data_IF_435502841648
#
_entry.id   IF_435502841648
#
_cell.length_a   1.000
_cell.length_b   1.000
_cell.length_c   1.000
_cell.angle_alpha   90.00
_cell.angle_beta   90.00
_cell.angle_gamma   90.00
#
_symmetry.space_group_name_H-M   'P 1'
#
loop_
_entity.id
_entity.type
_entity.pdbx_description
1 polymer ?
#
# COMPACT_ATOMS: atom_id res chain seq x y z
N UNK A 1 -10.84 -15.17 -2.85
CA UNK A 1 -12.02 -14.38 -2.32
C UNK A 1 -13.40 -13.98 -3.14
N UNK A 2 -13.46 -12.83 -4.01
CA UNK A 2 -14.21 -11.94 -4.61
C UNK A 2 -13.84 -12.08 -5.83
N UNK A 3 -13.09 -12.08 -6.20
CA UNK A 3 -11.95 -12.33 -7.73
C UNK A 3 -11.63 -11.08 -8.34
N UNK A 4 -11.50 -9.65 -7.51
CA UNK A 4 -10.37 -8.99 -7.87
C UNK A 4 -9.48 -8.79 -8.41
N UNK A 5 -8.08 -9.71 -7.70
CA UNK A 5 -6.86 -10.07 -8.44
C UNK A 5 -7.19 -10.31 -9.54
N UNK A 6 -8.01 -11.53 -9.80
CA UNK A 6 -8.33 -11.93 -10.91
C UNK A 6 -9.10 -10.66 -12.38
N UNK A 7 -10.22 -9.90 -11.43
CA UNK A 7 -10.11 -9.20 -12.82
C UNK A 7 -9.01 -8.04 -12.55
N UNK A 8 -8.40 -7.78 -12.17
CA UNK A 8 -7.01 -6.90 -12.38
C UNK A 8 -6.06 -7.78 -13.22
N UNK A 9 -5.80 -9.04 -13.31
CA UNK A 9 -4.88 -10.15 -13.68
C UNK A 9 -5.58 -9.85 -15.49
N UNK A 10 -6.36 -9.97 -15.70
CA UNK A 10 -7.51 -9.85 -17.06
C UNK A 10 -7.40 -8.69 -17.52
N UNK A 11 -7.02 -7.56 -17.10
CA UNK A 11 -7.23 -6.16 -16.76
C UNK A 11 -6.17 -5.58 -18.08
N UNK A 12 -5.33 -6.44 -17.05
CA UNK A 12 -3.54 -6.14 -17.28
C UNK A 12 -3.16 -7.25 -18.57
N UNK A 13 -3.65 -8.04 -18.57
CA UNK A 13 -3.77 -9.11 -19.67
C UNK A 13 -3.56 -8.17 -20.82
N UNK A 14 -5.35 -8.20 -20.65
CA UNK A 14 -6.10 -7.10 -22.48
C UNK A 14 -4.63 -6.11 -22.35
N UNK A 15 -4.51 -5.14 -21.87
CA UNK A 15 -3.76 -4.45 -22.24
C UNK A 15 -2.15 -4.50 -22.49
N UNK A 16 -1.89 -5.66 -22.45
CA UNK A 16 -0.62 -6.56 -22.90
C UNK A 16 -0.80 -7.01 -24.51
N UNK A 17 -1.87 -8.06 -24.42
CA UNK A 17 -2.61 -8.04 -25.57
C UNK A 17 -2.86 -7.67 -26.54
N UNK A 18 -3.72 -6.04 -26.50
CA UNK A 18 -3.56 -5.32 -27.11
C UNK A 18 -2.66 -4.67 -28.09
N UNK A 19 -1.80 -4.58 -27.01
CA UNK A 19 -0.13 -3.57 -27.43
C UNK A 19 0.38 -5.05 -28.22
N UNK A 20 0.85 -6.08 -27.66
CA UNK A 20 1.28 -6.99 -29.39
C UNK A 20 0.42 -6.71 -30.43
N UNK A 21 -1.03 -6.93 -30.52
CA UNK A 21 -1.86 -7.25 -31.52
C UNK A 21 -1.45 -5.60 -32.74
N UNK A 22 -1.60 -4.95 -31.83
CA UNK A 22 -1.90 -3.15 -32.48
C UNK A 22 -0.19 -3.54 -32.94
N UNK A 23 1.00 -4.04 -32.91
CA UNK A 23 2.31 -4.29 -33.39
C UNK A 23 2.37 -5.10 -34.68
N UNK A 24 1.42 -6.30 -34.29
CA UNK A 24 1.13 -7.19 -35.52
C UNK A 24 0.28 -6.58 -36.78
N UNK A 25 -0.59 -5.84 -35.90
CA UNK A 25 -1.08 -5.04 -37.48
C UNK A 25 -0.87 -3.79 -38.10
N UNK A 26 0.20 -3.69 -38.06
CA UNK A 26 1.00 -2.87 -38.89
C UNK A 26 1.88 -1.43 -38.10
N UNK A 27 1.55 -1.19 -36.16
CA UNK A 27 2.14 -0.65 -35.61
C UNK A 27 1.84 0.94 -35.93
N UNK A 28 0.85 0.76 -36.10
CA UNK A 28 0.25 2.40 -36.71
C UNK A 28 0.89 3.89 -35.96
N UNK A 29 1.54 3.25 -34.59
CA UNK A 29 1.35 4.20 -33.36
C UNK A 29 3.18 4.05 -33.63
N UNK A 30 4.18 3.59 -34.08
CA UNK A 30 5.62 3.54 -34.16
C UNK A 30 6.29 2.98 -32.90
N UNK A 31 5.55 2.56 -32.28
CA UNK A 31 6.23 1.63 -30.86
C UNK A 31 7.51 1.06 -31.26
N UNK A 32 8.28 1.46 -30.30
CA UNK A 32 9.58 0.55 -30.39
C UNK A 32 9.18 -0.48 -29.61
N UNK A 33 9.47 -2.07 -30.24
CA UNK A 33 9.05 -2.91 -29.64
C UNK A 33 10.37 -3.41 -28.24
N UNK A 34 11.30 -2.32 -28.17
CA UNK A 34 12.63 -2.91 -27.50
C UNK A 34 12.01 -1.46 -26.08
N UNK A 35 11.03 -1.00 -26.46
CA UNK A 35 11.14 0.23 -25.80
C UNK A 35 9.99 -0.16 -24.64
N UNK A 36 8.74 -1.46 -25.10
CA UNK A 36 7.80 -1.51 -24.37
C UNK A 36 8.29 -1.60 -23.00
N UNK A 37 7.43 -1.12 -21.87
CA UNK A 37 7.58 -0.81 -20.17
C UNK A 37 6.36 -1.70 -19.54
N UNK A 38 5.57 -1.64 -20.13
CA UNK A 38 4.29 -2.94 -19.93
C UNK A 38 4.98 -4.22 -20.09
N UNK A 39 4.72 -4.67 -19.03
CA UNK A 39 4.87 -6.19 -19.10
C UNK A 39 3.98 -6.77 -19.00
N UNK A 40 3.79 -8.21 -18.33
CA UNK A 40 2.77 -9.37 -18.19
C UNK A 40 2.72 -9.42 -16.58
N UNK A 41 1.62 -9.96 -16.26
CA UNK A 41 1.00 -10.12 -14.60
C UNK A 41 0.71 -11.45 -14.82
N UNK A 42 0.82 -12.73 -13.47
CA UNK A 42 0.46 -13.15 -13.31
C UNK A 42 0.32 -13.63 -11.67
N UNK A 43 -1.15 -13.85 -10.54
CA UNK A 43 -0.60 -14.29 -8.97
C UNK A 43 -0.35 -15.05 -8.95
N UNK A 44 0.96 -15.77 -9.34
CA UNK A 44 2.06 -17.16 -8.77
C UNK A 44 3.35 -16.40 -8.39
N UNK A 45 3.42 -17.47 -7.49
CA UNK A 45 5.32 -16.78 -7.34
C UNK A 45 6.21 -17.77 -8.08
N UNK A 46 6.06 -17.54 -9.81
CA UNK A 46 6.54 -18.04 -10.42
C UNK A 46 8.25 -17.21 -11.09
N UNK A 47 9.38 -17.84 -10.70
CA UNK A 47 10.76 -17.12 -10.71
C UNK A 47 10.81 -16.99 -12.69
N UNK A 48 10.45 -18.22 -13.15
CA UNK A 48 10.85 -18.35 -14.74
C UNK A 48 9.99 -17.48 -16.04
N UNK A 49 9.24 -16.96 -15.12
CA UNK A 49 8.64 -15.87 -16.18
C UNK A 49 8.56 -14.91 -16.32
N UNK A 50 10.29 -14.26 -15.26
CA UNK A 50 10.57 -12.80 -15.12
C UNK A 50 11.53 -11.95 -16.18
N UNK A 51 11.98 -12.88 -17.22
CA UNK A 51 12.53 -12.76 -18.23
C UNK A 51 12.00 -13.33 -19.21
N UNK A 52 11.63 -13.26 -20.23
CA UNK A 52 11.45 -14.29 -21.37
C UNK A 52 11.28 -13.31 -22.34
N UNK A 53 11.48 -14.36 -23.75
CA UNK A 53 11.20 -13.58 -25.27
C UNK A 53 9.91 -14.14 -25.62
N UNK A 54 8.65 -12.60 -26.06
CA UNK A 54 7.72 -13.46 -26.77
C UNK A 54 7.72 -12.90 -28.66
N UNK A 55 6.32 -13.35 -28.95
CA UNK A 55 6.49 -13.53 -30.26
C UNK A 55 6.97 -14.06 -31.11
N UNK A 56 7.46 -15.44 -30.81
CA UNK A 56 8.12 -16.37 -31.58
C UNK A 56 7.12 -17.12 -32.71
N UNK A 57 7.79 -17.73 -33.35
CA UNK A 57 6.89 -18.69 -34.07
C UNK A 57 7.47 -17.81 -35.95
N UNK A 58 7.63 -16.96 -36.47
CA UNK A 58 7.49 -16.32 -37.77
C UNK A 58 6.22 -15.17 -37.40
N UNK A 59 6.07 -14.67 -38.98
CA UNK A 59 4.93 -13.93 -39.18
C UNK A 59 3.55 -13.95 -38.70
N UNK A 60 3.28 -15.49 -38.78
CA UNK A 60 1.61 -15.27 -38.30
C UNK A 60 1.88 -14.83 -36.73
N UNK A 61 2.67 -15.46 -36.00
CA UNK A 61 2.70 -15.30 -34.35
C UNK A 61 3.07 -14.10 -33.28
N UNK A 62 3.45 -13.17 -34.24
CA UNK A 62 3.64 -11.65 -33.36
C UNK A 62 4.51 -11.06 -33.88
N UNK A 63 5.18 -10.14 -33.04
CA UNK A 63 6.98 -9.42 -33.43
C UNK A 63 8.12 -10.17 -31.98
N UNK A 64 9.18 -10.36 -32.85
CA UNK A 64 10.01 -11.01 -31.43
C UNK A 64 10.20 -9.76 -30.49
N UNK A 65 10.22 -10.01 -29.33
CA UNK A 65 10.77 -8.95 -28.08
C UNK A 65 10.89 -9.93 -26.84
N UNK A 66 11.84 -8.97 -26.07
CA UNK A 66 11.85 -9.19 -24.70
C UNK A 66 10.98 -8.51 -23.78
N UNK A 67 10.57 -9.62 -22.83
CA UNK A 67 9.23 -9.15 -22.29
C UNK A 67 9.75 -9.53 -20.70
N UNK A 68 8.95 -10.09 -19.76
CA UNK A 68 8.37 -10.72 -18.14
C UNK A 68 7.30 -10.14 -17.62
N UNK A 69 7.19 -11.14 -16.63
CA UNK A 69 5.94 -11.02 -15.67
C UNK A 69 6.36 -10.48 -14.54
N UNK A 70 5.23 -9.69 -14.35
CA UNK A 70 5.42 -9.68 -12.61
C UNK A 70 4.23 -10.02 -11.66
N UNK A 71 4.13 -9.91 -10.38
CA UNK A 71 2.99 -10.64 -9.32
C UNK A 71 1.85 -9.24 -9.96
N UNK A 72 0.66 -10.26 -9.85
CA UNK A 72 -0.12 -9.12 -10.01
C UNK A 72 -0.44 -7.94 -9.14
N UNK A 73 0.04 -8.25 -7.76
CA UNK A 73 -0.38 -7.05 -7.05
C UNK A 73 0.57 -5.84 -7.46
N UNK A 74 1.83 -6.13 -8.05
CA UNK A 74 2.35 -5.07 -8.53
C UNK A 74 1.97 -4.30 -9.91
N UNK A 75 1.19 -4.68 -10.27
CA UNK A 75 0.55 -4.50 -11.73
C UNK A 75 -0.19 -2.82 -11.20
N UNK A 76 0.19 -1.46 -12.08
CA UNK A 76 -0.10 -0.49 -11.65
C UNK A 76 -1.50 -0.05 -12.21
N UNK A 77 -2.64 -1.38 -12.73
CA UNK A 77 -3.87 -1.56 -12.92
C UNK A 77 -4.27 -2.05 -10.91
N UNK A 78 -3.21 -2.47 -10.54
CA UNK A 78 -3.75 -2.66 -8.87
C UNK A 78 -3.74 -1.25 -8.14
N UNK A 79 -2.39 -0.39 -8.39
CA UNK A 79 -2.41 1.10 -7.71
C UNK A 79 -3.73 1.99 -8.68
N UNK A 80 -3.81 1.75 -9.80
CA UNK A 80 -5.38 2.72 -10.48
C UNK A 80 -5.98 2.25 -9.46
N UNK A 81 -6.65 0.97 -9.44
CA UNK A 81 -7.67 0.31 -8.62
C UNK A 81 -7.68 1.06 -7.66
N UNK A 82 -6.84 1.17 -6.30
CA UNK A 82 -6.57 1.83 -5.38
C UNK A 82 -7.19 3.21 -5.29
N UNK A 83 -6.68 3.84 -6.16
CA UNK A 83 -6.15 5.28 -6.04
C UNK A 83 -7.84 5.86 -6.87
N UNK A 84 -8.44 4.86 -7.59
CA UNK A 84 -9.91 5.82 -8.17
C UNK A 84 -11.11 5.87 -7.15
N UNK A 85 -11.48 7.15 -7.87
CA UNK A 85 -12.89 7.75 -6.99
C UNK A 85 -13.94 6.64 -6.96
N UNK A 86 -14.20 6.48 -8.39
CA UNK A 86 -15.39 5.84 -9.22
C UNK A 86 -14.55 5.01 -10.40
N UNK A 87 -15.17 4.41 -11.14
CA UNK A 87 -15.43 3.75 -12.23
C UNK A 87 -14.63 4.59 -13.61
N UNK A 88 -15.66 6.03 -13.54
CA UNK A 88 -14.81 6.76 -14.26
C UNK A 88 -13.50 7.34 -13.97
N UNK A 89 -13.24 7.72 -13.03
CA UNK A 89 -12.29 8.37 -12.67
C UNK A 89 -10.94 6.79 -12.78
N UNK A 90 -11.35 5.22 -12.55
CA UNK A 90 -10.97 4.50 -12.67
C UNK A 90 -10.21 4.60 -14.15
N UNK A 91 -11.83 3.94 -15.41
CA UNK A 91 -11.47 4.46 -17.19
C UNK A 91 -10.54 5.75 -17.30
N UNK A 92 -10.48 6.73 -16.64
CA UNK A 92 -9.70 7.68 -17.01
C UNK A 92 -8.10 7.40 -16.65
N UNK A 93 -7.96 7.08 -15.51
CA UNK A 93 -6.68 7.00 -14.89
C UNK A 93 -5.86 5.71 -15.87
N UNK A 94 -6.65 4.16 -16.33
CA UNK A 94 -5.88 3.12 -17.27
C UNK A 94 -5.90 4.28 -18.37
N UNK A 95 -6.24 4.96 -18.79
CA UNK A 95 -5.96 5.43 -20.25
C UNK A 95 -4.81 6.29 -20.23
N UNK A 96 -4.44 7.16 -19.46
CA UNK A 96 -3.25 7.34 -19.42
C UNK A 96 -1.73 6.81 -18.80
N UNK A 97 -2.00 5.65 -18.85
CA UNK A 97 -0.89 4.62 -18.63
C UNK A 97 0.20 4.11 -19.53
N UNK A 98 1.61 4.90 -19.32
CA UNK A 98 2.07 4.63 -20.67
C UNK A 98 2.59 3.14 -20.87
N UNK A 99 2.43 2.84 -21.64
CA UNK A 99 2.85 1.24 -21.87
C UNK A 99 4.24 1.47 -22.82
N UNK A 100 4.78 1.92 -23.95
CA UNK A 100 5.55 2.15 -24.47
C UNK A 100 6.46 3.38 -25.27
N UNK A 101 7.54 3.19 -25.66
CA UNK A 101 7.94 4.63 -26.42
C UNK A 101 7.74 4.30 -27.75
N UNK A 102 7.42 5.46 -28.93
CA UNK A 102 7.77 5.35 -30.07
C UNK A 102 9.41 5.32 -30.81
N UNK A 103 9.74 5.03 -31.75
CA UNK A 103 11.12 5.53 -32.34
C UNK A 103 11.87 6.26 -31.78
N UNK A 104 10.92 7.37 -32.24
CA UNK A 104 11.39 8.91 -31.62
C UNK A 104 11.47 9.18 -29.86
N UNK A 105 11.38 8.14 -29.27
CA UNK A 105 11.28 8.65 -28.03
C UNK A 105 9.57 9.21 -27.49
N UNK A 106 8.88 9.55 -28.16
CA UNK A 106 7.26 9.64 -27.56
C UNK A 106 6.88 8.50 -26.56
N UNK A 107 5.81 9.00 -25.49
CA UNK A 107 4.90 8.03 -24.71
C UNK A 107 4.31 7.80 -25.86
N UNK A 108 3.32 6.41 -25.59
CA UNK A 108 2.29 5.75 -26.32
C UNK A 108 1.61 5.18 -24.74
N UNK A 109 0.74 5.69 -25.01
CA UNK A 109 -0.83 4.87 -23.79
C UNK A 109 -1.71 4.69 -24.16
N UNK A 110 -2.37 3.38 -23.07
CA UNK A 110 -3.27 2.26 -23.11
C UNK A 110 -4.61 3.48 -23.50
N UNK A 111 -4.53 4.53 -23.59
CA UNK A 111 -5.68 5.42 -24.11
C UNK A 111 -5.42 5.38 -26.09
N UNK A 112 -4.43 5.84 -26.47
CA UNK A 112 -3.97 5.13 -27.99
C UNK A 112 -4.22 3.90 -28.36
N UNK A 113 -4.17 2.79 -27.66
CA UNK A 113 -5.10 1.64 -27.96
C UNK A 113 -6.08 1.35 -28.10
N UNK A 114 -6.78 2.36 -27.39
CA UNK A 114 -8.07 2.23 -27.07
C UNK A 114 -9.05 1.53 -26.43
N UNK A 115 -8.37 0.22 -25.40
CA UNK A 115 -8.39 -0.24 -24.62
C UNK A 115 -8.94 0.11 -23.51
N UNK A 116 -8.94 1.28 -22.64
CA UNK A 116 -9.18 1.68 -21.43
C UNK A 116 -10.78 1.61 -21.02
N UNK A 117 -11.59 1.18 -22.76
CA UNK A 117 -12.65 0.96 -22.08
C UNK A 117 -13.33 -0.40 -21.58
N UNK A 118 -12.16 -1.30 -22.33
CA UNK A 118 -12.91 -2.60 -22.11
C UNK A 118 -11.55 -3.36 -20.54
N UNK A 119 -10.65 -2.51 -20.26
CA UNK A 119 -10.16 -2.45 -19.04
C UNK A 119 -11.34 -1.98 -17.82
N UNK A 120 -11.64 -1.35 -18.20
CA UNK A 120 -12.75 -0.67 -17.32
C UNK A 120 -14.07 -1.60 -16.69
N UNK A 121 -14.26 -2.00 -18.16
CA UNK A 121 -15.84 -3.16 -18.02
C UNK A 121 -15.05 -4.27 -17.08
N UNK A 122 -13.77 -4.99 -17.25
CA UNK A 122 -13.52 -5.78 -17.09
C UNK A 122 -12.95 -6.11 -15.61
N UNK A 123 -13.04 -4.50 -14.53
CA UNK A 123 -13.20 -4.44 -13.95
C UNK A 123 -14.26 -4.03 -12.96
N UNK A 124 -15.18 -3.88 -13.28
CA UNK A 124 -16.49 -3.02 -12.83
C UNK A 124 -17.37 -3.84 -11.54
N UNK A 125 -16.88 -4.72 -11.48
CA UNK A 125 -17.52 -5.63 -9.92
C UNK A 125 -16.26 -5.42 -9.16
N UNK A 126 -15.29 -5.61 -9.66
CA UNK A 126 -13.54 -5.58 -8.83
C UNK A 126 -13.42 -4.17 -8.06
N UNK A 127 -14.49 -3.25 -8.46
CA UNK A 127 -14.08 -1.54 -8.11
C UNK A 127 -14.79 -1.80 -6.73
N UNK A 128 -16.05 -2.44 -6.23
CA UNK A 128 -17.15 -2.36 -5.58
C UNK A 128 -16.20 -2.80 -4.08
N UNK A 129 -16.00 -2.52 -3.10
CA UNK A 129 -15.20 -3.13 -1.61
C UNK A 129 -15.87 -4.25 -1.13
N UNK A 130 -15.63 -5.00 -0.33
CA UNK A 130 -15.72 -6.16 -0.27
C UNK A 130 -16.08 -6.09 1.39
N UNK A 131 -17.21 -6.54 1.96
CA UNK A 131 -17.78 -6.06 2.96
C UNK A 131 -17.56 -7.71 3.90
N UNK A 132 -16.42 -7.76 5.03
CA UNK A 132 -16.42 -8.76 6.01
C UNK A 132 -16.47 -8.63 7.44
N UNK A 133 -16.25 -9.30 8.28
CA UNK A 133 -16.27 -8.79 9.67
C UNK A 133 -14.86 -10.13 10.51
N UNK A 134 -14.68 -8.88 11.64
CA UNK A 134 -13.73 -9.91 12.36
C UNK A 134 -14.56 -10.72 13.28
N UNK A 135 -13.52 -11.20 13.94
CA UNK A 135 -14.06 -12.57 14.83
C UNK A 135 -15.15 -12.21 15.61
N UNK A 136 -15.11 -10.68 16.50
CA UNK A 136 -16.17 -9.84 17.14
C UNK A 136 -16.71 -9.30 16.14
N UNK A 137 -17.09 -9.97 15.29
CA UNK A 137 -18.53 -8.96 14.21
C UNK A 137 -18.42 -7.94 13.71
N UNK A 138 -17.37 -7.41 14.52
CA UNK A 138 -16.85 -5.91 13.78
C UNK A 138 -16.68 -5.50 12.37
N UNK A 139 -17.76 -4.70 11.12
CA UNK A 139 -17.66 -4.76 9.83
C UNK A 139 -16.26 -4.44 9.25
N UNK A 140 -15.88 -5.00 8.60
CA UNK A 140 -14.67 -4.83 7.55
C UNK A 140 -14.84 -4.59 6.36
N UNK A 141 -13.98 -3.75 5.95
CA UNK A 141 -13.66 -3.81 4.45
C UNK A 141 -12.29 -4.12 3.59
N UNK A 142 -12.16 -5.25 3.17
CA UNK A 142 -10.88 -5.79 2.47
C UNK A 142 -11.21 -5.43 0.59
N UNK A 143 -10.60 -4.22 0.49
CA UNK A 143 -10.38 -4.29 -1.17
C UNK A 143 -9.05 -3.74 -1.91
N UNK A 144 -8.60 -4.13 -2.71
CA UNK A 144 -7.27 -4.04 -3.50
C UNK A 144 -6.13 -3.92 -2.21
N UNK A 145 -5.01 -3.76 -2.98
CA UNK A 145 -3.63 -4.45 -2.33
C UNK A 145 -2.37 -4.67 -3.14
N UNK A 146 -1.81 -3.11 -3.82
CA UNK A 146 -1.10 -2.82 -4.05
C UNK A 146 0.66 -2.80 -3.33
N UNK A 147 1.40 -3.06 -3.86
CA UNK A 147 3.23 -2.92 -3.48
C UNK A 147 2.99 -2.13 -2.18
N UNK A 148 4.11 -1.77 -1.29
CA UNK A 148 4.48 -0.39 -0.97
C UNK A 148 5.72 -0.04 -1.01
N UNK A 149 6.80 -0.50 -2.01
CA UNK A 149 7.77 -0.49 -2.24
C UNK A 149 7.57 0.50 -3.79
N UNK A 150 7.05 -0.44 -4.79
CA UNK A 150 7.01 0.51 -6.32
C UNK A 150 5.72 0.98 -6.32
N UNK A 151 4.61 1.18 -5.41
CA UNK A 151 3.19 1.38 -5.03
C UNK A 151 3.15 2.13 -3.62
N UNK A 152 1.93 2.68 -3.51
CA UNK A 152 1.80 3.29 -2.08
C UNK A 152 1.44 2.25 -1.06
N UNK A 153 1.21 1.24 -1.33
CA UNK A 153 0.68 -0.08 -0.48
C UNK A 153 -0.55 0.36 0.60
N UNK A 154 -1.40 0.85 0.26
CA UNK A 154 -2.66 0.76 0.73
C UNK A 154 -3.90 -0.37 0.26
N UNK A 155 -5.19 -0.13 0.58
CA UNK A 155 -6.49 -0.39 0.36
C UNK A 155 -6.86 0.49 -0.46
N UNK A 156 -8.10 0.31 -0.90
CA UNK A 156 -8.55 1.35 -2.51
C UNK A 156 -8.79 2.31 -1.09
N UNK A 157 -9.24 3.77 -1.63
CA UNK A 157 -9.98 4.86 -1.63
C UNK A 157 -11.45 4.88 -1.72
N UNK A 158 -12.02 4.00 -2.26
CA UNK A 158 -13.38 3.97 -2.50
C UNK A 158 -13.55 3.03 -1.24
N UNK A 159 -13.12 2.12 -0.90
CA UNK A 159 -13.01 0.77 0.32
C UNK A 159 -13.03 2.40 1.80
N UNK A 160 -11.72 3.01 1.90
CA UNK A 160 -11.68 3.84 2.73
C UNK A 160 -13.14 5.22 2.80
N UNK A 161 -13.56 5.67 1.91
CA UNK A 161 -14.45 6.67 1.99
C UNK A 161 -15.81 6.14 2.26
N UNK A 162 -15.87 4.44 1.77
CA UNK A 162 -16.96 4.28 2.20
C UNK A 162 -17.25 4.44 3.72
N UNK A 163 -15.59 3.35 4.45
CA UNK A 163 -15.86 3.77 5.64
C UNK A 163 -16.16 4.55 6.83
N UNK A 164 -15.34 5.64 6.08
CA UNK A 164 -15.65 6.85 6.73
C UNK A 164 -16.85 7.70 6.77
N UNK A 165 -17.95 7.30 5.19
CA UNK A 165 -19.60 7.61 5.02
C UNK A 165 -20.21 6.66 6.44
N UNK A 166 -20.13 5.17 6.92
CA UNK A 166 -20.72 4.22 7.44
C UNK A 166 -20.60 4.04 8.63
N UNK A 167 -19.43 4.53 9.41
CA UNK A 167 -18.80 4.57 10.29
C UNK A 167 -18.41 5.75 11.34
N UNK A 168 -18.60 6.30 12.11
CA UNK A 168 -17.97 6.70 13.04
C UNK A 168 -16.20 7.31 13.30
N UNK A 169 -15.62 6.11 13.23
CA UNK A 169 -14.34 5.60 13.41
C UNK A 169 -14.07 4.81 12.21
N UNK A 170 -13.08 5.10 11.11
CA UNK A 170 -12.61 4.26 10.22
C UNK A 170 -11.06 3.61 10.10
N UNK A 171 -10.83 2.72 10.71
CA UNK A 171 -9.49 2.34 10.91
C UNK A 171 -8.81 1.58 9.65
N UNK A 172 -7.26 2.03 9.07
CA UNK A 172 -6.96 1.94 7.62
C UNK A 172 -5.43 1.96 8.50
N UNK A 173 -4.73 0.67 7.30
CA UNK A 173 -3.59 0.69 7.30
C UNK A 173 -2.76 0.83 6.29
N UNK A 174 -0.95 0.87 5.98
CA UNK A 174 -0.51 0.99 5.23
C UNK A 174 0.62 -0.22 5.49
N UNK A 175 1.46 -0.83 3.96
CA UNK A 175 2.17 -1.77 3.98
C UNK A 175 3.87 -1.32 4.58
N UNK A 176 4.67 -2.15 5.43
CA UNK A 176 5.91 -1.60 5.69
C UNK A 176 5.85 -1.05 6.73
N UNK A 177 7.03 0.04 7.46
CA UNK A 177 6.81 1.08 8.61
C UNK A 177 6.29 2.46 7.92
N UNK A 178 6.32 3.09 8.81
CA UNK A 178 5.90 4.79 8.90
C UNK A 178 6.75 5.39 7.85
N UNK A 179 7.99 4.99 7.50
CA UNK A 179 8.76 5.74 6.75
C UNK A 179 8.21 5.47 4.92
N UNK A 180 7.69 4.58 4.98
CA UNK A 180 6.98 4.40 3.53
C UNK A 180 5.64 4.18 3.08
N UNK A 181 5.08 2.89 4.12
CA UNK A 181 3.32 2.52 4.05
C UNK A 181 2.99 4.10 4.20
N UNK A 182 2.83 4.98 5.65
CA UNK A 182 2.83 5.82 6.31
C UNK A 182 2.86 7.09 5.18
N UNK A 183 4.13 7.26 4.77
CA UNK A 183 4.56 8.43 3.97
C UNK A 183 3.38 8.17 3.07
N UNK A 184 3.67 7.07 2.08
CA UNK A 184 2.65 7.48 0.72
C UNK A 184 1.15 7.31 1.01
N UNK A 185 0.89 7.04 2.06
CA UNK A 185 -0.57 7.01 2.46
C UNK A 185 -0.93 8.63 2.85
N UNK A 186 -0.35 9.66 3.52
CA UNK A 186 -0.60 11.18 3.78
C UNK A 186 0.16 11.22 2.00
N UNK A 187 1.02 11.80 1.50
CA UNK A 187 1.59 12.48 0.64
C UNK A 187 0.52 12.14 -0.90
N UNK A 188 0.59 10.82 -0.77
CA UNK A 188 -0.21 9.83 -2.23
C UNK A 188 -1.80 9.25 -1.80
N UNK A 189 -2.08 9.44 -0.88
CA UNK A 189 -3.94 8.76 -1.06
C UNK A 189 -4.70 9.69 -0.33
N UNK A 190 -3.55 10.05 0.94
CA UNK A 190 -4.84 11.49 1.39
C UNK A 190 -4.92 12.74 0.63
N UNK A 191 -3.60 12.96 -0.30
CA UNK A 191 -3.92 14.26 -1.15
C UNK A 191 -4.27 13.85 -2.66
N UNK A 192 -4.74 12.35 -2.72
CA UNK A 192 -5.48 11.91 -4.21
C UNK A 192 -7.19 12.03 -3.85
N UNK A 193 -7.09 11.67 -2.40
CA UNK A 193 -8.56 11.49 -2.02
C UNK A 193 -9.49 12.33 -1.17
N UNK A 194 -8.48 13.36 -0.88
CA UNK A 194 -8.88 14.77 -0.44
C UNK A 194 -9.36 14.19 1.64
N UNK A 195 -8.41 13.06 1.73
CA UNK A 195 -8.49 12.70 3.41
C UNK A 195 -7.71 13.27 4.00
N UNK A 196 -8.21 13.43 5.57
CA UNK A 196 -7.93 14.24 6.25
C UNK A 196 -7.41 13.34 7.32
N UNK A 197 -6.22 12.65 7.96
CA UNK A 197 -6.30 11.91 8.67
C UNK A 197 -6.22 12.37 10.23
N UNK A 198 -6.99 11.71 11.28
CA UNK A 198 -7.22 12.56 12.59
C UNK A 198 -6.33 12.10 13.59
N UNK A 199 -5.67 10.82 13.39
CA UNK A 199 -4.87 10.04 14.08
C UNK A 199 -4.29 9.09 13.53
N UNK A 200 -2.66 8.83 14.31
CA UNK A 200 -2.26 7.33 13.80
C UNK A 200 -1.71 6.27 14.86
N UNK A 201 -2.08 5.16 14.90
CA UNK A 201 -1.53 4.18 15.76
C UNK A 201 -0.21 3.52 15.12
N UNK A 202 0.76 4.16 15.38
CA UNK A 202 2.50 3.33 15.30
C UNK A 202 2.43 2.36 16.43
N UNK A 203 2.71 1.21 15.69
CA UNK A 203 2.61 -0.20 16.16
C UNK A 203 4.39 -0.04 16.70
N UNK A 204 4.97 -1.05 17.59
CA UNK A 204 6.40 -1.50 17.96
C UNK A 204 6.08 -2.55 19.22
N UNK A 205 7.22 -3.69 19.39
CA UNK A 205 7.71 -4.56 19.99
C UNK A 205 8.60 -4.66 20.52
N UNK A 206 9.35 -4.82 22.02
CA UNK A 206 9.89 -5.05 22.28
C UNK A 206 11.09 -6.10 21.67
N UNK A 207 10.14 -6.79 21.38
CA UNK A 207 11.63 -8.16 20.56
C UNK A 207 12.27 -6.92 19.03
N UNK A 208 11.15 -6.04 18.57
CA UNK A 208 11.47 -5.32 17.45
C UNK A 208 12.86 -4.43 17.47
N UNK A 209 12.60 -3.78 18.66
CA UNK A 209 13.82 -2.63 19.06
C UNK A 209 14.69 -3.03 19.48
N UNK A 210 14.93 -4.37 19.97
CA UNK A 210 15.81 -5.20 20.56
C UNK A 210 16.88 -5.93 19.16
N UNK A 211 15.97 -6.10 18.45
CA UNK A 211 16.57 -6.47 17.30
C UNK A 211 17.19 -4.59 16.40
N UNK A 212 16.48 -3.75 16.90
CA UNK A 212 17.52 -2.25 16.08
C UNK A 212 18.03 -2.04 17.16
N UNK A 213 18.56 -2.66 18.23
CA UNK A 213 19.20 -2.28 18.99
C UNK A 213 20.66 -3.40 18.73
N UNK A 214 20.91 -4.19 17.67
CA UNK A 214 22.03 -4.79 17.77
C UNK A 214 21.74 -6.33 18.22
N UNK A 215 20.50 -7.00 18.66
CA UNK A 215 20.03 -8.00 19.01
C UNK A 215 19.71 -9.17 17.97
N UNK A 216 20.57 -9.98 17.91
CA UNK A 216 20.28 -11.09 16.68
C UNK A 216 18.85 -11.79 17.02
N UNK A 217 18.02 -11.84 16.15
CA UNK A 217 16.66 -12.80 15.61
C UNK A 217 17.05 -14.33 16.63
N UNK A 218 17.60 -14.98 17.02
CA UNK A 218 17.55 -15.81 17.93
C UNK A 218 18.04 -15.99 19.34
N UNK A 219 18.47 -14.53 20.13
CA UNK A 219 18.27 -14.15 21.19
C UNK A 219 17.56 -13.57 22.09
N UNK A 220 16.17 -13.09 20.97
CA UNK A 220 15.36 -11.84 21.76
C UNK A 220 14.15 -12.75 22.82
N UNK A 221 14.42 -13.63 23.02
CA UNK A 221 13.47 -14.19 24.08
C UNK A 221 14.31 -13.79 25.74
N UNK A 222 15.41 -13.55 25.89
CA UNK A 222 16.41 -12.89 27.37
C UNK A 222 15.67 -11.51 27.16
N UNK A 223 15.35 -10.84 28.37
CA UNK A 223 15.07 -9.51 28.73
C UNK A 223 16.92 -9.04 28.44
N UNK A 224 16.60 -7.64 27.66
CA UNK A 224 18.13 -6.40 27.58
C UNK A 224 16.95 -5.24 27.30
N UNK A 225 16.72 -5.06 28.09
CA UNK A 225 16.36 -3.41 28.36
C UNK A 225 17.43 -2.63 27.91
N UNK A 226 18.87 -2.78 28.30
CA UNK A 226 19.88 -1.78 27.36
C UNK A 226 19.51 -2.07 25.95
N UNK A 227 19.16 -2.82 25.52
CA UNK A 227 19.04 -2.92 23.92
C UNK A 227 17.70 -1.98 23.34
N UNK A 228 16.89 -2.50 24.02
CA UNK A 228 15.63 -1.63 24.07
C UNK A 228 15.82 -0.16 23.90
N UNK A 229 16.44 0.35 24.81
CA UNK A 229 17.09 1.68 25.19
C UNK A 229 17.59 2.24 23.43
N UNK A 230 18.37 1.37 23.34
CA UNK A 230 19.38 1.62 21.92
C UNK A 230 18.84 1.27 20.34
N UNK A 231 17.82 0.37 20.68
CA UNK A 231 16.96 0.28 19.55
C UNK A 231 15.41 1.44 19.75
N UNK A 232 15.65 1.86 20.43
CA UNK A 232 14.11 3.13 20.47
C UNK A 232 14.62 4.08 19.79
N UNK A 233 15.59 4.86 18.62
CA UNK A 233 15.91 5.23 18.46
C UNK A 233 14.94 5.22 16.70
N UNK A 234 15.01 4.24 16.41
CA UNK A 234 13.81 3.89 15.08
C UNK A 234 12.81 4.17 15.39
N UNK A 235 11.99 4.23 16.72
CA UNK A 235 10.43 4.12 16.95
C UNK A 235 10.23 5.64 16.97
N UNK A 236 11.22 6.69 17.85
CA UNK A 236 11.72 7.80 18.29
C UNK A 236 11.58 8.70 16.28
N UNK A 237 12.01 8.12 15.72
CA UNK A 237 12.17 8.73 14.36
C UNK A 237 10.92 8.60 13.77
N UNK A 238 10.26 7.70 13.63
CA UNK A 238 8.76 7.31 13.26
C UNK A 238 7.45 8.29 14.00
N UNK A 239 7.89 8.44 15.44
CA UNK A 239 7.13 9.46 15.82
C UNK A 239 7.52 10.90 14.91
N UNK A 240 8.73 11.09 15.29
CA UNK A 240 9.13 12.57 14.72
C UNK A 240 8.45 12.95 13.42
N UNK A 241 8.58 11.87 12.61
CA UNK A 241 8.27 12.09 11.10
C UNK A 241 6.81 12.07 10.58
N UNK A 242 5.82 11.46 11.65
CA UNK A 242 4.94 11.60 11.58
C UNK A 242 4.04 12.52 12.32
N UNK A 243 4.81 13.67 13.42
CA UNK A 243 4.33 14.70 13.90
C UNK A 243 4.72 15.70 13.03
N UNK A 244 5.72 15.36 11.90
CA UNK A 244 5.91 16.23 10.81
C UNK A 244 4.54 16.70 10.13
N UNK A 245 3.78 15.53 9.49
CA UNK A 245 2.64 15.61 9.03
C UNK A 245 1.52 16.86 9.82
N UNK A 246 2.07 17.12 10.96
CA UNK A 246 0.96 17.63 12.19
C UNK A 246 -0.29 16.62 12.15
N UNK A 247 0.00 14.90 12.72
CA UNK A 247 -0.87 14.25 13.47
C UNK A 247 -0.44 14.14 14.56
N UNK A 248 -1.14 13.52 15.40
CA UNK A 248 -1.20 13.31 16.54
C UNK A 248 -1.14 11.64 16.54
N UNK A 249 -0.16 11.01 17.58
CA UNK A 249 0.05 9.78 17.70
C UNK A 249 0.17 9.11 18.71
N UNK A 250 -0.72 7.84 18.99
CA UNK A 250 -0.64 6.90 20.12
C UNK A 250 0.10 5.43 19.32
N UNK A 251 1.49 5.32 20.39
CA UNK A 251 2.27 4.14 19.91
C UNK A 251 1.46 2.15 20.83
N UNK A 252 1.00 2.00 20.23
CA UNK A 252 0.78 0.21 20.47
C UNK A 252 1.60 -0.33 20.41
N UNK A 253 2.26 -1.08 21.70
CA UNK A 253 3.35 -1.88 22.09
C UNK A 253 2.45 -3.42 22.11
N UNK A 254 2.82 -4.25 20.85
CA UNK A 254 1.90 -5.78 21.00
C UNK A 254 2.65 -6.31 21.89
N UNK A 255 2.29 -7.00 22.80
CA UNK A 255 2.96 -7.93 24.02
C UNK A 255 3.40 -9.14 23.31
N UNK A 256 4.36 -9.59 23.79
CA UNK A 256 4.68 -11.03 23.65
C UNK A 256 5.36 -11.74 24.97
N UNK A 257 4.57 -13.07 25.23
CA UNK A 257 5.13 -13.78 26.46
C UNK A 257 6.43 -13.72 26.85
N UNK A 258 7.65 -13.38 25.90
CA UNK A 258 8.41 -13.08 26.65
C UNK A 258 9.23 -11.69 27.52
N UNK A 259 8.19 -11.24 26.68
CA UNK A 259 8.46 -9.80 27.11
C UNK A 259 8.55 -9.20 28.72
N UNK A 260 9.60 -8.87 29.23
CA UNK A 260 9.26 -8.40 30.21
C UNK A 260 8.62 -7.12 30.47
N UNK A 261 8.19 -6.84 32.09
CA UNK A 261 7.15 -5.54 32.49
C UNK A 261 8.67 -4.93 32.09
N UNK A 262 9.78 -4.99 32.67
CA UNK A 262 11.22 -3.51 32.52
C UNK A 262 11.46 -3.29 31.35
N UNK A 263 11.04 -4.01 30.27
CA UNK A 263 11.36 -3.67 28.79
C UNK A 263 10.06 -3.15 28.36
N UNK A 264 8.95 -2.92 28.45
CA UNK A 264 7.76 -2.72 28.32
C UNK A 264 7.26 -1.36 28.83
N UNK A 265 7.81 -1.38 30.03
CA UNK A 265 8.28 0.04 30.84
C UNK A 265 9.07 0.75 29.46
N UNK A 266 10.22 0.79 29.62
CA UNK A 266 11.62 1.44 28.75
C UNK A 266 10.96 1.50 27.21
N UNK A 267 9.54 0.80 26.45
CA UNK A 267 9.22 1.32 25.76
C UNK A 267 8.03 2.88 25.70
N UNK A 268 7.27 2.58 27.03
CA UNK A 268 6.83 3.51 27.59
C UNK A 268 7.25 4.77 27.34
N UNK A 269 8.55 4.76 28.47
CA UNK A 269 8.87 5.76 28.45
C UNK A 269 9.74 6.22 27.19
N UNK A 270 10.20 5.60 26.16
CA UNK A 270 10.79 6.27 25.04
C UNK A 270 9.71 6.95 24.32
N UNK A 271 8.14 6.40 24.66
CA UNK A 271 7.49 7.55 24.12
C UNK A 271 6.87 8.32 24.73
N UNK A 272 7.26 8.42 26.69
CA UNK A 272 6.50 9.39 26.63
C UNK A 272 7.96 10.84 27.02
N UNK A 273 8.95 10.62 26.25
CA UNK A 273 9.58 11.62 26.21
C UNK A 273 9.90 12.36 24.67
N UNK A 274 8.66 11.73 24.28
CA UNK A 274 8.49 12.04 22.83
C UNK A 274 6.99 12.73 22.65
N UNK A 275 6.74 12.93 23.79
CA UNK A 275 5.11 13.75 24.04
C UNK A 275 4.04 12.88 23.71
N UNK A 276 4.08 11.25 23.78
CA UNK A 276 3.30 10.70 22.76
C UNK A 276 2.53 9.38 23.96
N UNK A 277 1.47 9.54 23.78
CA UNK A 277 0.66 8.05 24.47
C UNK A 277 0.91 7.29 24.10
N UNK A 278 1.26 6.18 24.51
CA UNK A 278 1.73 4.48 24.62
C UNK A 278 0.88 3.63 25.29
N UNK A 279 0.28 2.46 24.78
CA UNK A 279 -0.77 1.67 25.48
C UNK A 279 -0.19 0.25 25.39
N UNK A 280 0.14 -0.78 26.31
CA UNK A 280 0.30 -2.18 25.80
C UNK A 280 -1.02 -2.85 25.21
N UNK A 281 -0.92 -3.70 23.89
CA UNK A 281 -1.60 -4.15 23.51
C UNK A 281 -1.82 -5.74 23.45
N UNK A 282 -2.78 -6.20 23.94
CA UNK A 282 -2.89 -7.90 23.99
C UNK A 282 -3.76 -8.46 23.23
N UNK A 283 -4.20 -7.47 22.28
CA UNK A 283 -5.52 -7.62 21.14
C UNK A 283 -5.17 -9.21 20.30
N UNK A 284 -4.09 -9.83 20.26
CA UNK A 284 -3.51 -11.15 19.49
C UNK A 284 -4.34 -12.06 20.28
N UNK A 285 -4.07 -12.15 22.20
CA UNK A 285 -4.19 -12.98 22.78
C UNK A 285 -5.62 -12.53 23.45
N UNK A 286 -6.29 -11.50 23.62
CA UNK A 286 -7.62 -10.98 24.56
C UNK A 286 -8.89 -10.38 23.46
N UNK A 287 -8.41 -10.90 22.25
CA UNK A 287 -9.26 -9.82 21.67
C UNK A 287 -9.64 -8.32 21.48
N UNK A 288 -10.84 -7.67 21.31
CA UNK A 288 -11.01 -6.39 21.31
C UNK A 288 -10.72 -5.63 22.88
N UNK A 289 -10.88 -6.25 23.84
CA UNK A 289 -10.84 -6.32 24.99
C UNK A 289 -9.21 -5.80 25.16
N UNK A 290 -8.07 -6.70 25.16
CA UNK A 290 -6.45 -6.48 24.96
C UNK A 290 -6.31 -5.35 24.04
N UNK A 291 -7.18 -4.17 23.59
CA UNK A 291 -6.96 -2.97 22.72
C UNK A 291 -7.50 -2.14 23.72
N UNK A 292 -8.60 -2.23 24.43
CA UNK A 292 -9.51 -0.77 25.39
C UNK A 292 -8.12 0.35 25.53
N UNK A 293 -7.33 -0.04 25.80
CA UNK A 293 -6.10 0.94 26.54
C UNK A 293 -6.14 1.96 25.15
N UNK A 294 -5.70 1.24 24.23
CA UNK A 294 -5.07 1.98 22.80
C UNK A 294 -6.36 2.28 22.48
N UNK A 295 -7.43 2.30 22.30
CA UNK A 295 -8.50 3.30 22.08
C UNK A 295 -8.72 3.94 22.60
N UNK A 296 -9.02 4.02 24.28
CA UNK A 296 -9.22 5.20 25.12
C UNK A 296 -7.97 6.15 24.86
N UNK A 297 -6.31 5.81 24.42
CA UNK A 297 -5.75 6.81 24.26
C UNK A 297 -6.27 7.50 22.86
N UNK A 298 -6.39 6.52 22.16
CA UNK A 298 -6.81 7.17 20.88
C UNK A 298 -8.34 8.42 20.86
N UNK A 299 -9.01 7.55 21.39
CA UNK A 299 -9.98 8.81 21.99
C UNK A 299 -9.74 10.48 22.65
N UNK A 300 -8.97 9.91 23.50
CA UNK A 300 -8.61 10.55 23.97
C UNK A 300 -7.71 11.96 23.29
N UNK A 301 -6.99 11.50 22.18
CA UNK A 301 -6.23 12.59 21.42
C UNK A 301 -6.93 12.94 20.25
N UNK A 302 -7.86 12.25 19.88
CA UNK A 302 -9.22 12.58 18.87
C UNK A 302 -9.86 13.92 18.94
N UNK A 303 -10.40 13.67 20.82
CA UNK A 303 -11.38 14.23 21.21
C UNK A 303 -11.06 15.95 21.44
N UNK A 304 -9.21 15.90 20.99
CA UNK A 304 -8.15 17.17 21.29
C UNK A 304 -8.54 18.39 20.13
N UNK A 305 -8.78 17.52 19.36
CA UNK A 305 -8.78 18.43 17.85
C UNK A 305 -7.78 18.65 17.58
N UNK A 306 -6.59 18.86 17.70
CA UNK A 306 -5.31 18.93 17.47
C UNK A 306 -4.91 18.30 16.00
N UNK A 307 -5.49 17.58 15.26
CA UNK A 307 -4.92 17.06 14.21
C UNK A 307 -4.91 18.10 12.99
N UNK A 308 -3.46 18.71 12.42
CA UNK A 308 -3.59 19.64 11.91
C UNK A 308 -2.85 19.05 10.23
N UNK A 309 -2.90 17.85 9.68
CA UNK A 309 -2.47 17.39 8.51
C UNK A 309 -2.34 17.92 7.38
N UNK A 310 -0.90 17.78 7.10
CA UNK A 310 -0.45 18.50 5.85
C UNK A 310 0.24 17.82 5.40
N UNK A 311 0.58 17.02 4.02
CA UNK A 311 1.80 16.92 2.54
C UNK A 311 3.02 17.49 3.49
N UNK A 312 4.43 17.06 3.43
CA UNK A 312 5.02 17.02 3.27
C UNK A 312 6.18 17.93 2.62
N UNK A 313 5.67 17.62 1.41
CA UNK A 313 6.41 18.71 0.09
C UNK A 313 4.89 19.12 -1.12
N UNK A 314 5.43 19.84 -1.90
CA UNK A 314 4.02 20.36 -2.65
C UNK A 314 4.92 20.05 -4.01
N UNK A 315 3.67 19.90 -4.46
CA UNK A 315 3.45 18.96 -6.06
C UNK A 315 4.01 20.12 -7.07
N UNK A 316 4.51 20.89 -7.00
CA UNK A 316 5.37 21.65 -7.52
C UNK A 316 6.97 21.75 -7.28
N UNK A 317 7.15 21.51 -6.67
CA UNK A 317 8.55 20.77 -5.96
C UNK A 317 8.88 19.86 -7.04
N UNK A 318 10.57 20.60 -7.66
CA UNK A 318 11.01 19.33 -8.32
C UNK A 318 11.04 17.63 -8.26
N UNK A 319 11.04 16.86 -9.40
CA UNK A 319 11.31 15.21 -8.91
C UNK A 319 13.19 15.38 -8.73
#
# INVERSE_FOLDING_TARGET
FTGDFHAVSTAHALLSAALDNHLQQGNVLGMDPRRIVWRRAVDMNDRALRNIVVGLGGKAHGVPREDGFDITVASEVMAVLCLARDLTDLKERLSRIVVAYTYEGKPVTAGQLKVQGAMAALLKEAIKPNLVQTLENVPAIIHGGPFANIAHGCNSLTATRMGLKLADYAVTEAGFGADLGAEKFLDIKCRMGGLKPDAVILVATVRALKMHGGVPKGDLGREDVPAVVRGGGNLEKHIENLQKFGLPVVVAVNMFPTDTEAELDAVLQICTRHGVAAAKSSVFADGGAGGVEVAEKLLAILATGQASYRPIYPLDMPL
#
